data_IF_288944258367
#
_entry.id   IF_288944258367
#
_cell.length_a   1.000
_cell.length_b   1.000
_cell.length_c   1.000
_cell.angle_alpha   90.00
_cell.angle_beta   90.00
_cell.angle_gamma   90.00
#
_symmetry.space_group_name_H-M   'P 1'
#
loop_
_entity.id
_entity.type
_entity.pdbx_description
1 polymer ?
#
# COMPACT_ATOMS: atom_id res chain seq x y z
N UNK A 1 2.16 21.09 -9.27
CA UNK A 1 3.40 20.34 -10.21
C UNK A 1 3.31 19.45 -10.37
N UNK A 2 2.96 18.81 -11.67
CA UNK A 2 2.60 17.40 -12.02
C UNK A 2 3.64 16.29 -11.87
N UNK A 3 5.17 16.46 -12.06
CA UNK A 3 6.05 15.59 -12.20
C UNK A 3 7.25 16.24 -11.52
N UNK A 4 7.74 15.31 -10.26
CA UNK A 4 9.02 15.93 -9.43
C UNK A 4 9.93 14.95 -9.40
N UNK A 5 11.28 14.53 -8.77
CA UNK A 5 12.38 13.83 -8.78
C UNK A 5 12.34 13.13 -7.63
N UNK A 6 12.13 11.84 -7.93
CA UNK A 6 12.34 11.01 -6.26
C UNK A 6 13.66 9.70 -6.56
N UNK A 7 13.89 9.38 -5.44
CA UNK A 7 15.19 8.67 -5.10
C UNK A 7 14.29 7.61 -3.85
N UNK A 8 14.52 6.09 -4.07
CA UNK A 8 14.00 5.23 -3.20
C UNK A 8 14.52 4.95 -2.13
N UNK A 9 14.33 4.45 -0.81
CA UNK A 9 15.34 4.34 -0.21
C UNK A 9 15.85 3.17 0.29
N UNK A 10 15.29 2.15 -0.38
CA UNK A 10 16.15 0.78 -0.37
C UNK A 10 15.99 -0.17 -1.72
N UNK A 11 16.34 -1.14 -2.02
CA UNK A 11 16.29 -2.01 -3.09
C UNK A 11 14.81 -3.23 -3.09
N UNK A 12 14.13 -2.94 -2.07
CA UNK A 12 13.30 -3.76 -1.95
C UNK A 12 11.71 -2.94 -2.72
N UNK A 13 11.55 -3.55 -3.52
CA UNK A 13 10.16 -2.24 -4.25
C UNK A 13 9.08 -2.18 -2.74
N UNK A 14 8.49 -3.49 -2.39
CA UNK A 14 7.42 -4.05 -1.49
C UNK A 14 7.91 -3.12 -0.26
N UNK A 15 9.23 -2.90 -0.09
CA UNK A 15 9.34 -1.42 1.21
C UNK A 15 9.51 -0.12 1.10
N UNK A 16 9.63 -0.04 -1.10
CA UNK A 16 9.07 1.51 -1.23
C UNK A 16 7.63 2.10 -1.39
N UNK A 17 7.14 0.93 -2.13
CA UNK A 17 5.53 0.90 -2.07
C UNK A 17 4.68 -0.52 -1.34
N UNK A 18 4.62 -0.03 0.03
CA UNK A 18 4.03 -0.89 0.89
C UNK A 18 2.18 -0.77 0.33
N UNK A 19 1.86 -2.13 0.08
CA UNK A 19 -0.04 -1.65 -0.42
C UNK A 19 -0.64 -3.25 0.79
N UNK A 20 -1.41 -2.71 1.15
CA UNK A 20 -2.86 -3.84 1.71
C UNK A 20 -3.85 -3.38 1.04
N UNK A 21 -4.85 -4.38 1.16
CA UNK A 21 -6.19 -4.51 1.57
C UNK A 21 -6.57 -4.08 3.21
N UNK A 22 -7.65 -3.08 3.35
CA UNK A 22 -7.91 -2.70 4.71
C UNK A 22 -9.26 -2.03 4.50
N UNK A 23 -9.74 -2.85 5.56
CA UNK A 23 -11.36 -1.99 5.82
C UNK A 23 -10.88 -1.00 7.52
N UNK A 24 -11.76 0.01 6.89
CA UNK A 24 -11.52 0.92 8.38
C UNK A 24 -12.92 0.88 9.29
N UNK A 25 -12.72 1.40 10.76
CA UNK A 25 -13.11 1.69 11.45
C UNK A 25 -13.58 3.04 11.43
N UNK A 26 -13.64 3.96 12.53
CA UNK A 26 -14.34 5.28 12.24
C UNK A 26 -12.59 6.18 12.66
N UNK A 27 -11.69 5.23 13.87
CA UNK A 27 -10.66 5.48 14.59
C UNK A 27 -9.42 5.13 13.82
N UNK A 28 -9.62 3.62 13.50
CA UNK A 28 -8.85 2.85 13.68
C UNK A 28 -9.07 2.08 12.25
N UNK A 29 -8.12 1.03 11.67
CA UNK A 29 -7.92 0.05 10.99
C UNK A 29 -8.69 -1.65 11.57
N UNK A 30 -10.12 -1.94 11.15
CA UNK A 30 -10.62 -2.92 11.40
C UNK A 30 -10.28 -4.30 10.97
N UNK A 31 -9.84 -4.19 10.01
CA UNK A 31 -9.14 -5.49 9.07
C UNK A 31 -8.42 -4.72 8.30
N UNK A 32 -6.72 -5.15 8.17
CA UNK A 32 -5.81 -5.41 7.20
C UNK A 32 -5.12 -6.43 6.70
N UNK A 33 -4.60 -7.02 5.70
CA UNK A 33 -3.86 -7.76 5.08
C UNK A 33 -2.28 -7.65 4.86
N UNK A 34 -1.80 -8.72 5.29
CA UNK A 34 -0.07 -8.23 5.81
C UNK A 34 0.46 -9.63 5.06
N UNK A 35 1.04 -9.62 3.92
CA UNK A 35 2.38 -10.62 3.52
C UNK A 35 3.46 -11.53 4.46
N UNK A 36 3.13 -12.70 4.22
CA UNK A 36 4.11 -13.37 5.14
C UNK A 36 5.23 -13.31 4.75
N UNK A 37 6.30 -13.13 5.15
CA UNK A 37 7.70 -12.59 4.96
C UNK A 37 8.71 -13.93 3.65
N UNK A 38 7.59 -14.81 3.17
CA UNK A 38 8.59 -15.51 1.80
C UNK A 38 7.19 -14.99 0.85
N UNK A 39 6.53 -13.66 1.22
CA UNK A 39 5.94 -13.04 0.13
C UNK A 39 5.02 -14.37 -0.29
N UNK A 40 4.47 -15.09 0.16
CA UNK A 40 3.44 -16.59 -0.81
C UNK A 40 2.49 -16.27 -0.28
N UNK A 41 2.25 -16.00 0.73
CA UNK A 41 0.76 -16.05 1.37
C UNK A 41 0.19 -14.26 1.82
N UNK A 42 -0.57 -13.95 2.07
CA UNK A 42 -1.85 -13.07 2.33
C UNK A 42 -2.30 -13.15 3.79
N UNK A 43 -2.19 -12.84 4.73
CA UNK A 43 -2.74 -12.96 6.06
C UNK A 43 -3.84 -11.76 6.11
N UNK A 44 -4.98 -12.30 6.74
CA UNK A 44 -5.64 -11.10 7.07
C UNK A 44 -5.87 -10.51 8.80
N UNK A 45 -5.44 -9.43 8.67
CA UNK A 45 -4.97 -9.21 10.49
C UNK A 45 -6.09 -8.20 11.09
N UNK A 46 -6.03 -8.48 12.24
CA UNK A 46 -7.07 -7.68 13.18
C UNK A 46 -6.14 -7.48 14.54
N UNK A 47 -6.69 -6.13 15.07
CA UNK A 47 -6.12 -6.02 16.44
C UNK A 47 -6.58 -6.87 17.63
N UNK A 48 -6.30 -7.11 18.46
CA UNK A 48 -6.56 -8.11 19.79
C UNK A 48 -7.60 -7.58 20.50
N UNK A 49 -8.46 -8.60 20.79
CA UNK A 49 -8.96 -7.94 21.80
C UNK A 49 -8.72 -6.52 23.07
N UNK A 50 -9.38 -5.90 23.53
CA UNK A 50 -8.80 -5.16 24.75
C UNK A 50 -9.23 -5.92 26.03
N UNK A 51 -8.21 -6.20 26.94
CA UNK A 51 -8.32 -7.01 27.61
C UNK A 51 -9.31 -6.82 28.86
N UNK A 52 -10.30 -7.18 29.75
CA UNK A 52 -10.91 -6.37 30.60
C UNK A 52 -11.02 -7.06 31.84
N UNK A 53 -10.03 -6.60 32.41
CA UNK A 53 -10.18 -7.03 34.12
C UNK A 53 -11.00 -7.84 34.73
N UNK A 54 -10.94 -8.08 36.11
CA UNK A 54 -11.76 -9.06 36.65
C UNK A 54 -12.79 -8.06 37.41
N UNK A 55 -13.06 -6.72 37.03
CA UNK A 55 -14.16 -5.62 37.61
C UNK A 55 -15.03 -5.15 36.19
N UNK A 56 -14.06 -6.30 34.88
CA UNK A 56 -15.02 -5.32 33.80
C UNK A 56 -14.52 -4.51 32.89
N UNK A 57 -13.47 -3.70 33.50
CA UNK A 57 -12.54 -2.54 32.99
C UNK A 57 -11.64 -2.62 31.98
N UNK A 58 -12.06 -2.23 30.97
CA UNK A 58 -10.75 -2.66 29.90
C UNK A 58 -9.51 -1.96 30.76
N UNK A 59 -8.25 -2.60 30.10
CA UNK A 59 -7.14 -2.46 30.28
C UNK A 59 -6.50 -2.06 29.22
N UNK A 60 -5.81 -0.71 29.04
CA UNK A 60 -5.35 -0.30 28.01
C UNK A 60 -4.03 -0.15 28.73
N UNK A 61 -3.17 -0.51 27.16
CA UNK A 61 -1.87 -0.59 27.42
C UNK A 61 -1.14 1.13 26.91
N UNK A 62 -0.56 1.79 27.83
CA UNK A 62 -0.51 2.97 27.91
C UNK A 62 0.61 2.96 26.31
N UNK A 63 1.63 2.29 26.00
CA UNK A 63 2.55 2.30 24.94
C UNK A 63 2.28 1.08 23.90
N UNK A 64 2.74 1.62 23.05
CA UNK A 64 2.64 0.20 21.62
C UNK A 64 1.42 -0.42 21.13
N UNK A 65 0.17 0.22 21.59
CA UNK A 65 -1.16 0.01 20.78
C UNK A 65 -1.94 -1.13 21.08
N UNK A 66 -2.35 -1.60 20.71
CA UNK A 66 -3.14 -2.99 20.17
C UNK A 66 -2.69 -4.21 19.92
N UNK A 67 -2.21 -5.18 19.83
CA UNK A 67 -1.51 -6.53 19.29
C UNK A 67 -2.14 -6.75 18.35
N UNK A 68 -1.22 -6.94 16.89
CA UNK A 68 -2.37 -7.31 15.73
C UNK A 68 -2.04 -9.12 15.76
N UNK A 69 -2.84 -9.54 15.80
CA UNK A 69 -3.07 -11.15 15.30
C UNK A 69 -3.86 -10.88 13.95
N UNK A 70 -3.83 -12.44 13.34
CA UNK A 70 -4.26 -13.29 12.59
C UNK A 70 -6.03 -13.10 12.93
N UNK A 71 -6.67 -12.67 11.55
CA UNK A 71 -8.22 -12.59 11.93
C UNK A 71 -8.76 -14.42 11.81
N UNK A 72 -9.70 -14.75 12.68
CA UNK A 72 -9.84 -15.73 13.30
C UNK A 72 -11.01 -16.20 12.54
N UNK A 73 -11.77 -15.56 12.27
CA UNK A 73 -13.57 -16.00 11.62
C UNK A 73 -13.61 -15.88 9.85
N UNK A 74 -12.47 -16.18 9.14
CA UNK A 74 -11.76 -16.32 8.21
C UNK A 74 -10.07 -17.52 7.97
N UNK A 75 -10.13 -17.96 8.89
CA UNK A 75 -8.82 -18.86 9.16
C UNK A 75 -7.46 -17.87 9.56
N UNK A 76 -7.54 -16.62 9.36
CA UNK A 76 -6.34 -15.59 9.23
C UNK A 76 -5.81 -15.65 7.86
N UNK A 77 -6.34 -16.10 6.57
CA UNK A 77 -6.40 -15.76 5.32
C UNK A 77 -6.76 -15.13 4.75
N UNK A 78 -6.14 -13.98 4.14
CA UNK A 78 -6.93 -12.94 2.94
C UNK A 78 -7.29 -13.12 1.47
N UNK A 79 -8.57 -13.63 1.35
CA UNK A 79 -8.68 -14.15 -0.08
C UNK A 79 -9.76 -12.96 -0.30
N UNK A 80 -10.13 -12.28 -1.01
CA UNK A 80 -10.34 -11.15 -1.64
C UNK A 80 -11.42 -12.08 -2.03
N UNK A 81 -11.30 -12.90 -3.10
CA UNK A 81 -12.69 -13.19 -3.75
C UNK A 81 -13.66 -14.14 -2.94
N UNK A 82 -13.71 -14.56 -1.89
CA UNK A 82 -14.22 -15.36 -0.80
C UNK A 82 -14.80 -14.33 0.46
N UNK A 83 -14.00 -13.24 0.65
CA UNK A 83 -14.53 -11.90 1.38
C UNK A 83 -15.56 -11.36 1.61
N UNK A 84 -16.50 -11.26 2.47
CA UNK A 84 -17.55 -10.44 2.58
C UNK A 84 -17.45 -8.60 2.00
N UNK A 85 -16.41 -8.86 3.05
CA UNK A 85 -15.75 -7.05 3.82
C UNK A 85 -15.49 -6.40 1.89
N UNK A 86 -14.91 -7.41 1.29
CA UNK A 86 -14.75 -6.93 -0.25
C UNK A 86 -15.45 -7.11 -0.97
N UNK A 87 -16.51 -7.70 -0.90
CA UNK A 87 -17.17 -8.04 -1.94
C UNK A 87 -18.18 -6.81 -1.83
N UNK A 88 -18.72 -6.24 -0.71
CA UNK A 88 -19.39 -5.36 -0.28
C UNK A 88 -18.40 -3.72 0.04
N UNK A 89 -17.67 -4.37 -0.85
CA UNK A 89 -16.67 -2.30 -0.90
C UNK A 89 -15.97 -2.06 0.06
N UNK A 90 -16.36 -2.71 1.06
CA UNK A 90 -15.85 -2.41 2.35
C UNK A 90 -14.11 -2.50 2.82
N UNK A 91 -13.83 -3.67 2.06
CA UNK A 91 -12.11 -3.47 1.90
C UNK A 91 -11.34 -2.82 0.72
N UNK A 92 -10.88 -2.43 0.97
CA UNK A 92 -10.24 -1.05 0.08
C UNK A 92 -8.74 -1.54 -0.09
N UNK A 93 -8.23 -1.20 -1.58
CA UNK A 93 -6.84 -1.39 -2.34
C UNK A 93 -6.68 0.31 -1.60
N UNK A 94 -5.36 0.09 -0.53
CA UNK A 94 -4.20 1.04 -0.25
C UNK A 94 -3.11 0.50 -0.22
N UNK A 95 -2.29 1.74 -1.07
CA UNK A 95 -0.45 1.92 -0.71
C UNK A 95 -0.36 3.18 -0.77
N UNK A 96 0.70 3.33 -0.74
CA UNK A 96 2.23 4.73 -0.64
C UNK A 96 3.59 4.03 -0.98
N UNK A 97 3.74 5.35 -1.74
CA UNK A 97 5.24 5.20 -2.19
C UNK A 97 5.59 6.35 -1.25
N UNK A 98 7.21 5.41 -0.90
CA UNK A 98 8.06 5.92 0.14
C UNK A 98 9.48 6.06 -0.67
N UNK A 99 9.26 7.90 -0.35
CA UNK A 99 10.49 8.10 -1.34
C UNK A 99 11.65 9.38 -0.68
N UNK A 100 12.49 9.88 -1.17
CA UNK A 100 13.37 11.25 -0.77
C UNK A 100 12.84 12.19 -1.94
N UNK A 101 13.27 13.35 -1.83
CA UNK A 101 12.95 14.27 -2.97
C UNK A 101 14.62 14.92 -3.46
N UNK A 102 15.35 14.65 -4.00
CA UNK A 102 16.57 14.87 -4.49
C UNK A 102 16.61 16.98 -3.95
N UNK A 103 17.79 16.88 -2.97
CA UNK A 103 17.59 18.84 -2.70
C UNK A 103 16.70 18.68 -2.16
N UNK A 104 15.83 18.10 -1.51
CA UNK A 104 15.29 18.43 -0.37
C UNK A 104 16.20 17.81 1.30
N UNK A 105 16.96 18.45 2.03
CA UNK A 105 17.05 18.32 3.18
C UNK A 105 16.40 17.52 3.92
N UNK A 106 15.87 16.02 4.32
CA UNK A 106 14.67 15.65 5.34
C UNK A 106 15.60 14.09 6.35
N UNK A 107 15.35 14.36 7.02
CA UNK A 107 15.62 13.28 7.89
C UNK A 107 14.50 11.84 7.84
N UNK A 108 13.25 11.93 7.19
CA UNK A 108 11.91 11.22 7.22
C UNK A 108 11.77 11.03 5.75
N UNK A 109 11.33 10.07 5.01
CA UNK A 109 10.56 9.59 3.84
C UNK A 109 9.82 10.58 3.60
N UNK A 110 9.23 11.27 2.65
CA UNK A 110 8.15 11.26 1.89
C UNK A 110 6.89 10.32 1.73
N UNK A 111 5.86 10.61 1.80
CA UNK A 111 4.65 9.63 1.55
C UNK A 111 3.93 10.44 0.71
N UNK A 112 3.10 9.57 -0.40
CA UNK A 112 2.54 9.57 -1.56
C UNK A 112 1.58 8.78 -1.66
N UNK A 113 0.45 8.91 -0.91
CA UNK A 113 -0.88 7.89 -0.80
C UNK A 113 -1.55 7.65 -2.15
N UNK A 114 -1.94 6.29 -2.30
CA UNK A 114 -3.21 6.04 -3.50
C UNK A 114 -3.84 4.94 -3.58
N UNK A 115 -5.02 4.92 -4.16
CA UNK A 115 -5.88 3.41 -4.02
C UNK A 115 -6.18 3.14 -5.59
N UNK A 116 -5.33 3.54 -6.49
CA UNK A 116 -5.36 3.15 -7.67
C UNK A 116 -4.71 1.65 -7.95
N UNK A 117 -5.43 1.31 -7.71
CA UNK A 117 -4.99 -0.27 -8.64
C UNK A 117 -3.93 -0.28 -9.85
N UNK A 118 -4.42 0.61 -11.09
CA UNK A 118 -3.48 0.76 -11.87
C UNK A 118 -2.07 1.46 -11.62
N UNK A 119 -1.91 2.28 -10.92
CA UNK A 119 -1.17 2.97 -10.56
C UNK A 119 -0.02 2.29 -9.61
N UNK A 120 -0.13 1.92 -9.00
CA UNK A 120 0.34 0.83 -8.07
C UNK A 120 1.11 -0.61 -8.85
N UNK A 121 0.49 -1.15 -10.16
CA UNK A 121 0.72 -2.28 -10.87
C UNK A 121 1.71 -1.45 -12.17
N UNK A 122 1.23 -0.57 -12.16
CA UNK A 122 2.07 -0.03 -13.30
C UNK A 122 3.64 0.22 -12.56
N UNK A 123 3.72 0.90 -11.24
CA UNK A 123 5.44 1.00 -10.31
C UNK A 123 5.89 -0.13 -10.27
N UNK A 124 4.95 -1.07 -9.70
CA UNK A 124 5.56 -2.64 -9.54
C UNK A 124 6.19 -3.40 -10.74
N UNK A 125 5.78 -3.10 -12.09
CA UNK A 125 6.46 -3.50 -13.18
C UNK A 125 7.19 -2.65 -13.43
N UNK A 126 7.80 -1.14 -13.24
CA UNK A 126 8.66 -0.36 -13.46
C UNK A 126 9.60 -1.13 -12.48
N UNK A 127 9.57 -1.18 -11.17
CA UNK A 127 10.43 -1.43 -10.10
C UNK A 127 11.13 -2.55 -10.74
N UNK A 128 10.28 -3.47 -10.91
CA UNK A 128 10.65 -5.42 -11.45
C UNK A 128 11.46 -4.77 -12.75
N UNK A 129 11.48 -4.35 -13.53
CA UNK A 129 12.06 -3.70 -14.63
C UNK A 129 13.62 -3.14 -14.29
N UNK A 130 13.26 -1.95 -13.35
CA UNK A 130 14.88 -1.32 -13.15
C UNK A 130 15.53 -2.11 -12.43
N UNK A 131 14.80 -2.95 -11.33
CA UNK A 131 15.56 -3.83 -10.97
C UNK A 131 16.46 -4.94 -11.43
N UNK A 132 15.55 -5.41 -12.49
CA UNK A 132 16.16 -6.28 -13.18
C UNK A 132 17.43 -5.83 -13.85
N UNK A 133 17.03 -4.66 -14.78
CA UNK A 133 18.24 -4.06 -15.86
C UNK A 133 19.71 -3.85 -14.55
N UNK A 134 19.10 -3.41 -13.29
CA UNK A 134 20.62 -2.66 -12.48
C UNK A 134 20.79 -3.92 -11.48
N UNK A 135 20.62 -5.32 -11.83
CA UNK A 135 21.16 -5.95 -10.65
C UNK A 135 20.50 -6.13 -9.13
N UNK A 136 19.28 -5.96 -9.46
CA UNK A 136 18.57 -6.11 -8.04
C UNK A 136 18.29 -4.42 -7.19
N UNK A 137 18.84 -3.22 -8.35
CA UNK A 137 18.77 -1.95 -7.13
C UNK A 137 18.18 -0.92 -7.90
N UNK A 138 17.21 -0.58 -6.61
CA UNK A 138 16.49 0.38 -6.79
C UNK A 138 16.66 1.49 -5.77
N UNK A 139 17.09 1.68 -5.16
CA UNK A 139 17.99 2.39 -4.05
C UNK A 139 18.44 3.54 -4.91
N UNK A 140 18.32 4.84 -4.18
CA UNK A 140 18.95 6.27 -4.65
C UNK A 140 18.73 6.36 -6.32
N UNK A 141 19.63 7.14 -6.80
CA UNK A 141 20.03 7.46 -8.40
C UNK A 141 19.78 6.26 -9.32
N UNK A 142 19.82 6.36 -10.58
CA UNK A 142 19.33 5.50 -11.39
C UNK A 142 20.67 5.12 -12.52
N UNK A 143 21.45 5.79 -12.49
CA UNK A 143 22.84 6.21 -12.97
C UNK A 143 23.82 6.68 -12.13
N UNK A 144 25.65 6.89 -12.74
CA UNK A 144 26.16 7.44 -12.23
C UNK A 144 26.21 9.03 -12.02
N UNK A 145 25.64 9.63 -13.03
CA UNK A 145 24.99 11.13 -13.51
C UNK A 145 23.93 11.56 -12.41
N UNK A 146 23.19 10.79 -11.72
CA UNK A 146 22.39 11.13 -10.42
C UNK A 146 21.00 11.31 -11.09
N UNK A 147 20.84 10.72 -12.37
CA UNK A 147 19.14 10.98 -12.59
C UNK A 147 18.39 10.21 -11.87
N UNK A 148 17.39 10.63 -11.65
CA UNK A 148 16.60 10.50 -10.62
C UNK A 148 15.15 9.95 -11.22
N UNK A 149 14.66 8.28 -10.42
CA UNK A 149 12.87 8.54 -10.91
C UNK A 149 12.06 9.92 -10.43
N UNK A 150 11.24 9.55 -11.15
CA UNK A 150 10.34 10.61 -11.84
C UNK A 150 8.63 9.98 -11.31
N UNK A 151 8.21 10.94 -10.15
CA UNK A 151 7.00 10.57 -10.09
C UNK A 151 5.88 11.65 -10.87
N UNK A 152 5.01 11.32 -11.87
CA UNK A 152 4.27 12.30 -12.73
C UNK A 152 2.56 12.31 -12.06
N UNK A 153 2.02 12.99 -12.70
CA UNK A 153 0.49 12.80 -12.47
C UNK A 153 -0.04 12.71 -13.24
N UNK A 154 -0.79 12.13 -14.31
CA UNK A 154 -1.51 12.00 -15.48
C UNK A 154 -2.89 11.82 -15.69
N UNK A 155 -3.56 12.91 -16.46
CA UNK A 155 -4.65 12.27 -16.79
C UNK A 155 -5.31 11.16 -18.06
N UNK A 156 -5.92 10.08 -17.37
CA UNK A 156 -6.48 9.14 -18.37
C UNK A 156 -7.15 8.32 -17.84
N UNK A 157 -8.03 7.72 -19.41
CA UNK A 157 -9.10 6.98 -19.32
C UNK A 157 -8.84 5.43 -18.83
N UNK A 158 -9.66 4.87 -17.67
CA UNK A 158 -9.34 3.86 -16.70
C UNK A 158 -10.97 3.45 -16.87
N UNK A 159 -10.51 1.64 -17.28
CA UNK A 159 -11.58 0.91 -16.98
C UNK A 159 -12.12 0.72 -15.71
N UNK A 160 -13.49 1.10 -15.65
CA UNK A 160 -14.52 1.09 -14.55
C UNK A 160 -16.19 0.57 -14.75
N UNK A 161 -16.27 -0.50 -13.80
CA UNK A 161 -17.55 -1.18 -13.52
C UNK A 161 -18.67 0.14 -12.74
N UNK A 162 -19.72 0.50 -13.60
CA UNK A 162 -20.60 1.42 -12.89
C UNK A 162 -21.48 0.65 -12.37
N UNK A 163 -22.48 1.26 -11.42
CA UNK A 163 -23.41 1.02 -10.35
C UNK A 163 -24.21 0.22 -10.75
N UNK A 164 -24.40 -0.55 -12.65
CA UNK A 164 -25.40 -1.05 -13.14
C UNK A 164 -24.74 -2.20 -13.50
N UNK A 165 -23.05 -2.21 -13.10
CA UNK A 165 -22.72 -3.58 -13.45
C UNK A 165 -22.17 -3.11 -15.21
N UNK A 166 -21.72 -1.97 -15.56
CA UNK A 166 -21.49 -1.99 -16.90
C UNK A 166 -20.06 -1.39 -17.05
N UNK A 167 -19.35 -2.37 -18.30
CA UNK A 167 -18.02 -1.47 -18.08
C UNK A 167 -18.34 -0.13 -19.01
N UNK A 168 -17.55 1.08 -18.34
CA UNK A 168 -18.02 1.86 -18.65
C UNK A 168 -15.82 2.81 -18.70
N UNK A 169 -15.50 3.75 -19.40
CA UNK A 169 -14.47 4.56 -19.79
C UNK A 169 -14.51 5.95 -18.68
N UNK A 170 -13.83 6.26 -17.32
CA UNK A 170 -13.67 7.33 -16.91
C UNK A 170 -12.64 7.84 -16.87
N UNK A 171 -12.66 9.30 -17.03
CA UNK A 171 -11.19 10.14 -16.58
C UNK A 171 -10.79 9.95 -15.10
N UNK A 172 -9.49 9.56 -14.98
CA UNK A 172 -9.51 9.54 -13.77
C UNK A 172 -7.31 10.10 -13.51
N UNK A 173 -7.35 10.84 -12.44
CA UNK A 173 -5.42 11.08 -12.58
C UNK A 173 -4.98 10.08 -11.76
N UNK A 174 -3.98 9.16 -12.71
CA UNK A 174 -3.09 8.35 -12.13
C UNK A 174 -1.69 8.79 -12.14
N UNK A 175 -1.36 8.02 -11.12
CA UNK A 175 0.23 8.55 -10.35
C UNK A 175 1.69 7.55 -11.12
N UNK A 176 2.53 8.05 -12.04
CA UNK A 176 2.88 6.90 -12.37
C UNK A 176 4.47 7.58 -12.39
N UNK A 177 5.16 6.18 -12.17
CA UNK A 177 6.86 6.22 -11.88
C UNK A 177 7.31 5.96 -13.38
N UNK A 178 8.69 6.77 -13.29
CA UNK A 178 8.99 6.91 -14.59
C UNK A 178 10.40 6.92 -14.15
#
# INVERSE_FOLDING_TARGET
LYRFPVVFPTDRWQSVMPHELATWGAQDKRFWSEYSTDGRWRHCMTHAPVPVDATGRRTVRLFGGRKAIPREDNGGLCQPESCPEYQQRQCNLTGRFLFFIPGIRSISAFELHTRSFYAMNAAIRTFETVAFLRGGRLAGFLDRQGTPFYLTKRLMEVAHIDDQGRPVRVPQWIIELE
#
